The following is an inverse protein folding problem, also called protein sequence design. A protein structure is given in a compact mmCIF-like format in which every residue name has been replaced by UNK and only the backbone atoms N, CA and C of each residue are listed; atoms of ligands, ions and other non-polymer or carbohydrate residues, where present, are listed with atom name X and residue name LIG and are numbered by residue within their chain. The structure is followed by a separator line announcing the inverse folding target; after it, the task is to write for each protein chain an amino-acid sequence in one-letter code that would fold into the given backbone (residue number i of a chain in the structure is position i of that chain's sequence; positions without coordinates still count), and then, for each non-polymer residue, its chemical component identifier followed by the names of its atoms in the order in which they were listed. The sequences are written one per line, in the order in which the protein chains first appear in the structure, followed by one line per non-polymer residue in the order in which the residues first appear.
data_IF_912810425809
#
_entry.id   IF_912810425809
#
_cell.length_a   1.000
_cell.length_b   1.000
_cell.length_c   1.000
_cell.angle_alpha   90.00
_cell.angle_beta   90.00
_cell.angle_gamma   90.00
#
_symmetry.space_group_name_H-M   'P 1'
#
loop_
_entity.id
_entity.type
_entity.pdbx_description
1 polymer ?
#
# COMPACT_ATOMS: atom_id res chain seq x y z
N UNK A 1 18.89 -4.57 -36.42
CA UNK A 1 18.48 -3.44 -35.03
C UNK A 1 19.77 -2.12 -35.37
N UNK A 2 18.70 -1.16 -35.55
CA UNK A 2 19.07 0.38 -36.12
C UNK A 2 19.59 0.93 -34.36
N UNK A 3 19.13 0.12 -33.15
CA UNK A 3 18.79 0.93 -32.25
C UNK A 3 19.79 0.06 -30.83
N UNK A 4 21.44 0.96 -30.89
CA UNK A 4 21.86 0.78 -29.73
C UNK A 4 21.75 0.60 -28.38
N UNK A 5 21.17 1.62 -28.13
CA UNK A 5 20.73 2.12 -27.00
C UNK A 5 20.17 0.83 -25.78
N UNK A 6 19.20 -0.07 -26.23
CA UNK A 6 19.03 -0.46 -25.55
C UNK A 6 19.68 -1.84 -25.10
N UNK A 7 18.76 -2.46 -23.53
CA UNK A 7 19.58 -3.91 -23.21
C UNK A 7 19.66 -4.72 -24.22
N UNK A 8 20.59 -5.62 -24.14
CA UNK A 8 20.55 -7.09 -25.12
C UNK A 8 19.65 -7.74 -24.70
N UNK A 9 19.02 -7.74 -23.92
CA UNK A 9 17.50 -8.84 -23.23
C UNK A 9 16.42 -8.27 -23.89
N UNK A 10 15.90 -7.20 -24.35
CA UNK A 10 15.11 -6.46 -25.17
C UNK A 10 15.47 -7.27 -26.60
N UNK A 11 16.69 -7.20 -27.35
CA UNK A 11 16.36 -7.90 -28.10
C UNK A 11 15.94 -9.36 -28.36
N UNK A 12 16.29 -9.87 -27.63
CA UNK A 12 16.12 -11.57 -27.34
C UNK A 12 14.49 -11.89 -27.25
N UNK A 13 13.49 -10.79 -26.40
CA UNK A 13 12.38 -10.51 -26.11
C UNK A 13 11.40 -10.28 -27.41
N UNK A 14 12.05 -9.51 -28.13
CA UNK A 14 11.56 -9.26 -29.05
C UNK A 14 11.61 -10.15 -30.07
N UNK A 15 12.41 -10.91 -30.27
CA UNK A 15 12.99 -11.99 -31.41
C UNK A 15 11.60 -12.87 -30.84
N UNK A 16 11.85 -13.25 -29.80
CA UNK A 16 10.47 -14.56 -29.11
C UNK A 16 9.32 -13.76 -28.93
N UNK A 17 9.02 -12.63 -29.56
CA UNK A 17 7.34 -12.22 -29.46
C UNK A 17 7.12 -12.36 -30.78
N UNK A 18 8.49 -12.24 -31.49
CA UNK A 18 7.84 -12.23 -33.00
C UNK A 18 7.87 -13.83 -33.61
N UNK A 19 8.35 -14.41 -33.00
CA UNK A 19 8.18 -15.73 -33.06
C UNK A 19 6.81 -16.66 -32.54
N UNK A 20 6.43 -15.85 -31.62
CA UNK A 20 5.15 -16.58 -31.20
C UNK A 20 3.56 -16.59 -32.13
N UNK A 21 3.31 -17.85 -31.94
CA UNK A 21 1.79 -17.80 -32.73
C UNK A 21 1.05 -16.63 -32.61
N UNK A 22 0.09 -16.40 -33.28
CA UNK A 22 -1.01 -15.35 -32.79
C UNK A 22 -1.69 -15.70 -31.44
N UNK A 23 -2.05 -17.32 -31.26
CA UNK A 23 -3.24 -17.29 -30.25
C UNK A 23 -1.99 -17.35 -28.84
N UNK A 24 -1.36 -17.26 -28.69
CA UNK A 24 0.05 -17.30 -28.05
C UNK A 24 0.18 -15.87 -27.28
N UNK A 25 0.34 -14.97 -28.32
CA UNK A 25 0.37 -13.86 -28.38
C UNK A 25 -0.87 -13.07 -27.13
N UNK A 26 -2.33 -13.78 -27.98
CA UNK A 26 -3.32 -12.98 -27.27
C UNK A 26 -3.34 -13.46 -25.91
N UNK A 27 -2.31 -14.21 -25.19
CA UNK A 27 -2.33 -14.36 -24.00
C UNK A 27 -1.74 -13.40 -22.89
N UNK A 28 -0.98 -12.70 -23.72
CA UNK A 28 -0.31 -11.38 -23.29
C UNK A 28 -1.07 -10.18 -23.88
N UNK A 29 -1.36 -10.34 -24.81
CA UNK A 29 -2.47 -9.08 -24.75
C UNK A 29 -3.21 -8.77 -24.00
N UNK A 30 -3.20 -7.49 -23.20
CA UNK A 30 -3.98 -6.92 -22.16
C UNK A 30 -5.01 -6.69 -22.65
N UNK A 31 -6.14 -8.08 -21.83
CA UNK A 31 -7.61 -7.99 -21.87
C UNK A 31 -8.07 -6.61 -21.27
N UNK A 32 -8.66 -6.04 -22.25
CA UNK A 32 -9.57 -5.21 -22.08
C UNK A 32 -11.07 -5.33 -21.25
N UNK A 33 -11.21 -5.11 -19.82
CA UNK A 33 -12.12 -5.38 -18.77
C UNK A 33 -13.23 -4.66 -19.33
N UNK A 34 -14.39 -4.89 -19.59
CA UNK A 34 -15.58 -4.19 -20.02
C UNK A 34 -15.73 -3.10 -19.10
N UNK A 35 -16.55 -1.91 -19.64
CA UNK A 35 -16.58 -0.88 -18.00
C UNK A 35 -18.01 -1.07 -17.54
N UNK A 36 -18.07 -0.65 -15.95
CA UNK A 36 -18.80 -1.30 -15.39
C UNK A 36 -20.57 -0.77 -16.26
N UNK A 37 -21.55 -1.43 -15.76
CA UNK A 37 -22.87 -1.00 -15.66
C UNK A 37 -23.50 0.64 -15.69
N UNK A 38 -22.92 1.43 -14.35
CA UNK A 38 -23.17 2.65 -14.26
C UNK A 38 -22.39 3.59 -14.98
N UNK A 39 -21.33 3.22 -15.70
CA UNK A 39 -20.36 4.13 -16.23
C UNK A 39 -21.31 4.39 -18.00
N UNK A 40 -21.98 3.30 -18.20
CA UNK A 40 -22.50 3.54 -19.30
C UNK A 40 -24.14 3.83 -19.57
N UNK A 41 -24.82 3.68 -18.37
CA UNK A 41 -26.01 4.18 -18.49
C UNK A 41 -26.39 4.78 -16.65
N UNK A 42 -27.04 5.37 -16.99
CA UNK A 42 -27.58 5.92 -15.30
C UNK A 42 -28.82 5.23 -14.78
N UNK A 43 -28.32 4.83 -13.13
CA UNK A 43 -29.32 4.36 -12.54
C UNK A 43 -31.23 5.45 -12.49
N UNK A 44 -30.47 6.34 -12.70
CA UNK A 44 -31.94 7.48 -13.28
C UNK A 44 -32.98 6.65 -14.10
N UNK A 45 -32.37 6.80 -15.40
CA UNK A 45 -33.38 6.30 -16.88
C UNK A 45 -33.05 5.00 -16.80
N UNK A 46 -32.50 4.20 -15.80
CA UNK A 46 -32.43 2.37 -16.92
C UNK A 46 -32.63 2.06 -15.36
N UNK A 47 -33.50 1.30 -15.11
CA UNK A 47 -34.13 0.51 -13.91
C UNK A 47 -32.97 -0.44 -14.04
N UNK A 48 -32.65 -1.13 -13.46
CA UNK A 48 -31.75 -2.72 -13.07
C UNK A 48 -30.23 -1.96 -13.35
N UNK A 49 -29.81 -0.58 -13.35
CA UNK A 49 -28.97 -0.50 -13.71
C UNK A 49 -28.21 -0.51 -12.10
N UNK A 50 -27.52 -1.60 -11.58
CA UNK A 50 -26.66 -1.44 -9.91
C UNK A 50 -25.17 -1.27 -10.49
N UNK A 51 -24.16 -0.78 -9.53
CA UNK A 51 -23.13 -1.78 -9.50
C UNK A 51 -23.08 -3.10 -9.28
N UNK A 52 -21.83 -3.37 -9.43
CA UNK A 52 -21.27 -4.59 -9.70
C UNK A 52 -20.95 -5.26 -7.91
N UNK A 53 -20.51 -4.79 -7.28
CA UNK A 53 -20.36 -4.90 -6.12
C UNK A 53 -21.75 -5.36 -5.25
N UNK A 54 -22.71 -4.38 -5.27
CA UNK A 54 -24.24 -4.81 -5.06
C UNK A 54 -24.76 -5.52 -5.56
N UNK A 55 -24.64 -5.85 -7.05
CA UNK A 55 -25.27 -7.20 -7.61
C UNK A 55 -24.24 -8.56 -7.22
N UNK A 56 -22.81 -8.42 -7.06
CA UNK A 56 -22.67 -9.76 -6.14
C UNK A 56 -22.90 -9.87 -4.76
N UNK A 57 -23.54 -9.04 -4.32
CA UNK A 57 -23.74 -8.78 -2.98
C UNK A 57 -25.27 -9.72 -2.95
N UNK A 58 -26.12 -9.44 -3.67
CA UNK A 58 -27.56 -9.61 -3.92
C UNK A 58 -27.50 -11.63 -4.65
N UNK A 59 -26.23 -11.55 -5.60
CA UNK A 59 -26.11 -12.91 -5.81
C UNK A 59 -26.15 -14.04 -5.15
N UNK A 60 -24.58 -13.30 -3.95
CA UNK A 60 -24.34 -14.16 -2.64
C UNK A 60 -25.42 -14.02 -1.58
N UNK A 61 -25.98 -13.77 -1.74
CA UNK A 61 -27.37 -13.75 -0.86
C UNK A 61 -28.27 -14.45 -0.87
N UNK A 62 -28.75 -14.98 -2.47
CA UNK A 62 -29.89 -15.37 -3.33
C UNK A 62 -29.24 -16.91 -3.30
N UNK A 63 -27.65 -16.78 -3.10
CA UNK A 63 -27.15 -18.44 -3.16
C UNK A 63 -27.21 -18.74 -1.72
N UNK A 64 -26.84 -18.26 -0.96
CA UNK A 64 -26.86 -18.72 0.61
C UNK A 64 -28.39 -18.47 1.08
N UNK A 65 -29.26 -18.49 0.73
CA UNK A 65 -30.53 -18.59 1.27
C UNK A 65 -31.20 -19.92 1.62
N UNK A 66 -31.68 -20.18 2.58
CA UNK A 66 -32.16 -21.21 3.43
C UNK A 66 -33.47 -20.85 2.68
N UNK A 67 -33.85 -22.30 1.93
CA UNK A 67 -35.25 -22.54 1.52
C UNK A 67 -36.55 -22.31 2.13
N UNK A 68 -35.76 -22.34 3.79
CA UNK A 68 -37.08 -23.19 5.30
C UNK A 68 -37.84 -21.74 5.35
N UNK A 69 -37.72 -20.67 5.03
CA UNK A 69 -37.83 -19.11 6.09
C UNK A 69 -39.63 -18.86 5.38
N UNK A 70 -39.25 -18.35 4.36
CA UNK A 70 -40.39 -17.64 3.67
C UNK A 70 -40.31 -17.88 2.16
N UNK A 71 -40.61 -18.82 1.37
CA UNK A 71 -41.25 -19.48 -0.01
C UNK A 71 -42.53 -18.39 -0.29
N UNK A 72 -42.95 -18.69 0.47
CA UNK A 72 -44.69 -18.35 -0.11
C UNK A 72 -44.85 -16.70 -0.30
N UNK A 73 -43.97 -15.70 0.06
CA UNK A 73 -43.91 -14.29 -0.18
C UNK A 73 -42.93 -13.40 -1.04
N UNK A 74 -41.74 -14.04 -1.08
CA UNK A 74 -40.19 -13.39 -2.14
C UNK A 74 -40.16 -14.30 -3.41
N UNK A 75 -40.77 -14.12 -3.94
CA UNK A 75 -40.43 -14.77 -5.53
C UNK A 75 -38.83 -14.09 -6.15
N UNK A 76 -37.78 -14.66 -6.18
CA UNK A 76 -36.34 -14.55 -6.30
C UNK A 76 -36.18 -12.84 -7.07
N UNK A 77 -36.90 -12.87 -8.43
CA UNK A 77 -37.21 -11.43 -9.22
C UNK A 77 -37.96 -10.66 -8.54
N UNK A 78 -39.10 -10.97 -7.92
CA UNK A 78 -39.09 -9.40 -6.89
C UNK A 78 -38.22 -9.50 -6.05
N UNK A 79 -37.53 -9.96 -5.35
CA UNK A 79 -36.45 -10.17 -4.69
C UNK A 79 -35.53 -8.60 -4.93
N UNK A 80 -35.30 -8.79 -6.70
CA UNK A 80 -33.63 -8.47 -7.37
C UNK A 80 -34.45 -7.27 -8.00
N UNK A 81 -35.84 -6.98 -7.73
CA UNK A 81 -36.78 -5.67 -8.48
C UNK A 81 -36.87 -5.00 -7.35
N UNK A 82 -37.38 -5.57 -6.19
CA UNK A 82 -36.99 -4.58 -5.43
C UNK A 82 -35.75 -3.98 -4.59
N UNK A 83 -34.94 -4.93 -4.48
CA UNK A 83 -33.32 -4.21 -4.03
C UNK A 83 -33.38 -2.90 -5.04
N UNK A 84 -33.08 -3.70 -6.59
CA UNK A 84 -33.19 -2.19 -7.81
C UNK A 84 -34.05 -1.10 -7.32
N UNK A 85 -35.28 -0.49 -6.56
CA UNK A 85 -36.43 0.06 -6.25
C UNK A 85 -35.57 0.79 -5.32
N UNK A 86 -34.71 0.27 -4.01
CA UNK A 86 -34.22 0.66 -3.10
C UNK A 86 -32.67 1.70 -3.39
N UNK A 87 -32.55 0.52 -4.77
CA UNK A 87 -31.11 1.39 -5.05
C UNK A 87 -31.21 2.62 -5.58
N UNK A 88 -32.16 2.56 -6.20
CA UNK A 88 -32.76 4.11 -6.34
C UNK A 88 -33.04 5.35 -5.72
N UNK A 89 -33.60 4.28 -5.08
CA UNK A 89 -34.21 5.45 -3.62
C UNK A 89 -33.32 5.69 -2.46
N UNK A 90 -32.12 5.54 -2.76
CA UNK A 90 -30.87 5.57 -1.82
C UNK A 90 -29.82 5.82 -2.35
N UNK A 91 -30.21 6.86 -3.69
CA UNK A 91 -29.20 7.66 -4.17
C UNK A 91 -29.14 9.03 -3.62
N UNK A 92 -27.80 9.58 -3.70
CA UNK A 92 -27.60 11.18 -3.68
C UNK A 92 -28.12 12.17 -4.39
N UNK A 93 -29.37 13.07 -3.59
CA UNK A 93 -29.71 13.90 -4.70
C UNK A 93 -29.12 15.29 -5.12
N UNK A 94 -29.07 15.34 -6.50
CA UNK A 94 -28.42 16.48 -7.82
C UNK A 94 -28.80 17.95 -6.51
N UNK A 95 -27.62 18.28 -6.11
CA UNK A 95 -27.30 19.59 -5.57
C UNK A 95 -27.17 19.32 -4.27
N UNK A 96 -26.94 17.99 -3.51
CA UNK A 96 -26.51 18.03 -2.24
C UNK A 96 -25.33 18.44 -1.61
N UNK A 97 -24.74 19.04 -1.10
CA UNK A 97 -23.72 19.87 -0.41
C UNK A 97 -22.53 18.82 0.28
N UNK A 98 -22.05 18.22 -0.87
CA UNK A 98 -20.79 16.16 -0.06
C UNK A 98 -19.80 16.97 -0.21
N UNK A 99 -19.71 17.89 -0.73
CA UNK A 99 -18.10 18.50 -0.21
C UNK A 99 -18.57 18.84 1.00
N UNK A 100 -19.41 19.89 1.79
CA UNK A 100 -19.58 20.10 2.63
C UNK A 100 -19.22 19.37 3.79
N UNK A 101 -19.99 18.15 3.35
CA UNK A 101 -20.60 17.00 4.48
C UNK A 101 -19.50 16.38 4.66
N UNK A 102 -18.72 15.91 3.43
CA UNK A 102 -17.44 15.12 3.84
C UNK A 102 -16.56 15.82 4.04
N UNK A 103 -16.05 17.46 4.40
CA UNK A 103 -15.51 17.77 5.31
C UNK A 103 -15.63 18.30 6.96
N UNK A 104 -17.32 17.87 7.48
CA UNK A 104 -17.23 17.59 8.65
C UNK A 104 -17.45 16.77 8.74
N UNK A 105 -17.87 15.49 7.83
CA UNK A 105 -17.23 13.83 8.13
C UNK A 105 -15.92 13.57 8.70
N UNK A 106 -15.10 14.36 7.96
CA UNK A 106 -13.90 14.19 8.54
C UNK A 106 -13.24 15.37 10.00
N UNK A 107 -13.95 16.32 10.01
CA UNK A 107 -13.13 17.48 10.62
C UNK A 107 -13.69 17.23 11.91
N UNK A 108 -15.06 16.52 12.21
CA UNK A 108 -15.78 16.61 13.92
C UNK A 108 -15.07 15.34 14.48
N UNK A 109 -14.94 14.10 13.82
CA UNK A 109 -14.80 13.17 14.39
C UNK A 109 -12.72 13.70 14.60
N UNK A 110 -12.16 14.08 13.92
CA UNK A 110 -10.97 14.52 14.03
C UNK A 110 -10.93 14.98 15.18
N UNK A 111 -11.29 16.10 15.76
CA UNK A 111 -10.89 16.27 17.16
C UNK A 111 -11.01 15.32 18.20
N UNK A 112 -12.14 14.52 18.09
CA UNK A 112 -11.96 13.60 19.12
C UNK A 112 -11.01 12.28 18.93
N UNK A 113 -9.89 12.11 17.67
CA UNK A 113 -9.14 11.58 17.32
C UNK A 113 -8.02 12.00 18.45
N UNK A 114 -7.87 13.51 18.88
CA UNK A 114 -6.69 14.15 19.75
C UNK A 114 -6.85 13.77 20.56
N UNK A 115 -7.53 13.27 21.82
CA UNK A 115 -7.61 12.77 23.14
C UNK A 115 -7.54 11.24 23.29
N UNK A 116 -7.86 10.65 22.16
CA UNK A 116 -7.72 9.29 21.75
C UNK A 116 -6.39 8.98 21.69
N UNK A 117 -5.60 9.51 21.15
CA UNK A 117 -4.18 9.51 20.71
C UNK A 117 -3.05 9.75 21.90
N UNK A 118 -3.26 10.40 22.32
CA UNK A 118 -2.40 10.01 24.08
C UNK A 118 -1.99 8.72 24.95
N UNK A 119 -3.15 8.75 24.96
CA UNK A 119 -3.58 7.12 25.72
C UNK A 119 -3.15 5.99 24.71
N UNK A 120 -2.93 5.95 23.70
CA UNK A 120 -2.68 4.98 22.68
C UNK A 120 -0.91 5.37 21.94
N UNK A 121 -0.15 6.59 22.34
CA UNK A 121 0.80 7.00 22.08
C UNK A 121 1.88 6.62 23.18
N UNK A 122 1.35 6.28 24.62
CA UNK A 122 1.96 6.03 25.37
C UNK A 122 2.27 4.64 25.31
N UNK A 123 2.06 3.34 24.55
CA UNK A 123 2.59 2.16 24.42
C UNK A 123 3.06 2.18 22.64
N UNK A 124 4.35 2.59 23.12
CA UNK A 124 5.28 2.66 21.96
C UNK A 124 5.26 1.59 20.91
N UNK A 125 4.23 0.38 20.48
CA UNK A 125 4.76 -0.15 19.47
C UNK A 125 4.69 -0.03 17.80
N UNK A 126 4.07 1.32 17.36
CA UNK A 126 4.55 1.90 16.30
C UNK A 126 4.91 3.62 16.14
N UNK A 127 6.60 3.71 16.23
CA UNK A 127 6.48 4.79 15.68
C UNK A 127 6.35 5.66 14.47
N UNK A 128 5.15 5.55 14.04
CA UNK A 128 4.46 6.43 13.12
C UNK A 128 3.78 7.69 13.48
N UNK A 129 3.70 8.54 12.71
CA UNK A 129 2.46 9.87 13.00
C UNK A 129 1.61 9.66 13.04
N UNK A 130 0.97 9.64 13.65
CA UNK A 130 -0.91 8.92 14.01
C UNK A 130 -1.64 10.38 14.65
N UNK A 131 -2.62 10.19 13.77
CA UNK A 131 -3.48 11.21 14.33
C UNK A 131 -3.98 12.68 13.90
N UNK A 132 -4.24 13.66 14.25
CA UNK A 132 -3.98 15.31 13.33
C UNK A 132 -2.75 15.30 12.89
N UNK A 133 -1.71 15.14 13.45
CA UNK A 133 -0.30 15.48 12.49
C UNK A 133 -0.68 14.50 11.25
N UNK A 134 -1.13 13.74 11.47
CA UNK A 134 -0.80 12.52 10.09
C UNK A 134 -1.98 13.07 9.73
N UNK A 135 -3.09 13.39 9.23
CA UNK A 135 -4.07 14.24 8.64
C UNK A 135 -3.57 15.54 7.98
N UNK A 136 -3.29 16.34 8.85
CA UNK A 136 -2.38 17.46 8.20
C UNK A 136 -1.17 17.62 7.24
N UNK A 137 -0.67 16.44 7.39
CA UNK A 137 0.64 16.56 6.28
C UNK A 137 0.12 15.72 5.20
N UNK A 138 -1.06 14.88 4.94
CA UNK A 138 -1.25 14.55 4.22
C UNK A 138 -2.27 15.06 3.37
N UNK A 139 -3.72 16.26 4.21
CA UNK A 139 -4.66 16.72 3.59
C UNK A 139 -4.31 18.37 3.37
N UNK A 140 -3.48 18.79 4.77
CA UNK A 140 -3.13 20.37 4.51
C UNK A 140 -1.72 20.87 3.76
N UNK A 141 -0.67 19.88 4.17
CA UNK A 141 0.25 20.52 3.85
C UNK A 141 1.08 19.46 2.51
N UNK A 142 -0.29 18.51 2.02
CA UNK A 142 0.59 17.45 1.26
C UNK A 142 2.06 17.69 1.02
N UNK A 143 2.67 17.21 2.04
CA UNK A 143 4.01 17.25 2.40
C UNK A 143 4.65 16.43 1.35
N UNK A 144 5.84 16.93 0.73
CA UNK A 144 6.58 16.04 0.01
C UNK A 144 7.86 15.33 0.57
N UNK A 145 7.99 15.53 2.43
CA UNK A 145 8.87 15.16 2.82
C UNK A 145 7.93 14.81 3.87
N UNK A 146 7.48 13.42 4.33
CA UNK A 146 7.28 12.98 5.09
C UNK A 146 7.91 12.86 6.58
N UNK A 147 7.09 12.89 7.89
CA UNK A 147 8.59 12.63 9.03
C UNK A 147 8.98 11.04 9.34
N UNK A 148 8.05 10.44 8.96
CA UNK A 148 7.98 8.86 9.34
C UNK A 148 7.63 8.32 8.22
N UNK A 149 8.82 8.20 7.07
CA UNK A 149 8.28 7.63 5.78
C UNK A 149 8.18 6.00 5.96
N UNK A 150 7.31 5.63 5.75
CA UNK A 150 7.44 3.80 5.68
C UNK A 150 7.18 3.47 4.19
N UNK A 151 7.69 1.92 4.38
CA UNK A 151 7.24 1.42 2.70
C UNK A 151 6.84 -0.38 3.02
N UNK A 152 5.88 -0.82 2.70
CA UNK A 152 5.28 -2.31 2.82
C UNK A 152 5.68 -2.86 1.28
N UNK A 153 6.74 -4.04 1.61
CA UNK A 153 7.39 -4.98 0.29
C UNK A 153 6.68 -6.41 0.62
N UNK A 154 5.60 -6.02 -0.11
CA UNK A 154 5.07 -7.79 -0.24
C UNK A 154 5.67 -8.99 -0.54
N UNK A 155 6.03 -9.95 -0.45
CA UNK A 155 6.46 -11.41 -1.16
C UNK A 155 5.95 -12.30 -2.04
N UNK A 156 6.27 -12.73 -3.31
CA UNK A 156 5.70 -13.38 -4.03
C UNK A 156 5.26 -14.91 -3.80
N UNK A 157 4.06 -14.87 -4.18
CA UNK A 157 3.37 -16.34 -3.45
C UNK A 157 3.83 -17.66 -3.14
N UNK A 158 5.04 -17.58 -4.06
CA UNK A 158 5.72 -19.68 -3.98
C UNK A 158 6.77 -19.41 -2.99
N UNK A 159 7.23 -18.88 -2.36
CA UNK A 159 8.92 -18.93 -1.71
C UNK A 159 9.16 -19.38 -0.59
N UNK A 160 9.47 -20.51 -0.68
CA UNK A 160 10.09 -21.38 0.30
C UNK A 160 10.72 -20.74 1.58
N UNK A 161 10.41 -21.00 3.20
CA UNK A 161 10.95 -20.25 4.25
C UNK A 161 11.10 -18.83 3.76
N UNK A 162 9.64 -18.16 3.78
CA UNK A 162 9.67 -16.55 3.85
C UNK A 162 10.03 -16.05 4.92
N UNK A 163 9.90 -16.17 6.16
CA UNK A 163 10.45 -15.96 7.86
C UNK A 163 12.05 -15.53 7.75
N UNK A 164 12.46 -16.79 7.05
CA UNK A 164 14.06 -16.54 7.05
C UNK A 164 14.49 -15.91 5.97
N UNK A 165 14.17 -15.69 4.76
CA UNK A 165 14.52 -14.62 3.76
C UNK A 165 14.22 -13.58 3.99
N UNK A 166 12.73 -13.10 4.58
CA UNK A 166 12.31 -11.78 4.91
C UNK A 166 13.86 -11.14 5.98
N UNK A 167 14.11 -12.61 7.36
CA UNK A 167 15.27 -11.52 8.32
C UNK A 167 16.38 -11.22 7.70
N UNK A 168 16.55 -12.44 6.24
CA UNK A 168 18.09 -12.09 5.99
C UNK A 168 17.85 -10.86 5.52
N UNK A 169 16.88 -10.29 3.99
CA UNK A 169 16.26 -9.08 3.78
C UNK A 169 16.21 -7.96 4.36
N UNK A 170 16.16 -7.97 5.63
CA UNK A 170 15.96 -6.92 6.91
C UNK A 170 17.37 -6.65 7.21
N UNK A 171 18.05 -7.53 7.27
CA UNK A 171 19.55 -7.40 7.80
C UNK A 171 20.53 -6.55 6.50
N UNK A 172 20.07 -6.81 5.11
CA UNK A 172 20.32 -6.63 4.04
C UNK A 172 20.26 -5.20 4.05
N UNK A 173 18.96 -4.38 4.07
CA UNK A 173 18.39 -2.96 4.06
C UNK A 173 18.80 -2.46 5.16
N UNK A 174 18.95 -2.85 6.28
CA UNK A 174 18.96 -2.06 7.71
C UNK A 174 20.46 -1.42 7.36
N UNK A 175 20.24 0.15 7.16
CA UNK A 175 21.42 0.67 7.43
C UNK A 175 22.66 0.81 8.71
N UNK A 176 23.59 0.03 7.99
CA UNK A 176 24.61 -0.55 9.34
C UNK A 176 25.50 0.75 8.93
N UNK A 177 26.17 1.31 10.23
CA UNK A 177 27.19 3.01 10.30
C UNK A 177 28.35 2.25 11.05
N UNK A 178 29.67 3.08 10.59
CA UNK A 178 31.03 2.12 11.90
C UNK A 178 30.67 2.27 13.00
N UNK A 179 29.60 3.70 13.38
CA UNK A 179 29.50 3.40 15.15
C UNK A 179 28.33 2.47 15.73
N UNK A 180 27.96 1.43 14.76
CA UNK A 180 27.02 0.39 15.39
C UNK A 180 27.74 -0.82 15.35
N UNK A 181 28.80 -0.49 14.84
CA UNK A 181 29.97 -2.46 14.93
C UNK A 181 30.68 -1.80 15.81
N UNK A 182 31.48 -0.46 16.55
CA UNK A 182 32.43 0.11 17.56
C UNK A 182 32.45 -0.39 18.48
N UNK A 183 33.19 -1.24 19.25
CA UNK A 183 33.04 -0.97 21.02
C UNK A 183 33.87 0.02 21.75
N UNK A 184 35.06 0.24 21.02
CA UNK A 184 35.51 1.33 21.84
C UNK A 184 36.81 2.16 20.53
N UNK A 185 36.99 3.53 20.68
CA UNK A 185 38.13 3.99 20.14
C UNK A 185 39.29 4.47 21.28
N UNK A 186 40.43 3.74 21.01
CA UNK A 186 41.46 3.99 21.84
C UNK A 186 42.46 5.65 21.28
N UNK A 187 42.69 6.54 21.98
CA UNK A 187 43.46 7.89 21.16
C UNK A 187 44.45 7.96 22.06
N UNK A 188 45.95 7.95 21.49
CA UNK A 188 47.01 8.17 22.00
C UNK A 188 47.35 9.49 20.94
N UNK A 189 47.38 10.25 22.01
CA UNK A 189 48.26 11.72 21.14
C UNK A 189 49.59 11.81 21.42
N UNK A 190 50.44 11.76 20.95
CA UNK A 190 52.45 12.25 21.07
C UNK A 190 52.60 13.56 20.59
N UNK A 191 53.15 14.73 21.33
CA UNK A 191 53.79 15.39 20.45
C UNK A 191 55.07 14.75 20.25
N UNK A 192 55.76 14.86 19.02
CA UNK A 192 56.98 14.53 18.53
C UNK A 192 58.02 15.29 17.95
N UNK A 193 58.99 15.88 18.40
CA UNK A 193 59.75 17.04 18.11
C UNK A 193 60.68 16.89 17.68
N UNK A 194 61.48 15.95 17.35
CA UNK A 194 62.26 15.70 16.60
C UNK A 194 62.05 14.14 15.26
N UNK A 195 62.90 14.58 14.37
CA UNK A 195 63.42 15.82 13.20
C UNK A 195 62.70 16.93 13.09
N UNK A 196 61.05 16.47 13.24
CA UNK A 196 60.27 18.19 12.73
C UNK A 196 58.70 17.81 13.96
N UNK A 197 58.69 19.20 14.76
CA UNK A 197 57.58 18.98 15.79
C UNK A 197 56.40 18.58 14.81
N UNK A 198 55.99 17.84 14.97
CA UNK A 198 54.23 17.13 14.77
C UNK A 198 53.34 16.22 16.12
N UNK A 199 52.34 16.70 15.79
CA UNK A 199 51.31 16.08 16.93
C UNK A 199 51.23 14.56 15.81
N UNK A 200 51.79 13.47 16.73
CA UNK A 200 51.26 11.94 16.45
C UNK A 200 49.78 11.68 17.21
N UNK A 201 48.73 11.88 16.52
CA UNK A 201 47.79 11.06 17.05
C UNK A 201 47.24 9.70 16.63
N UNK A 202 47.54 8.48 17.41
CA UNK A 202 47.24 6.92 17.18
C UNK A 202 46.06 6.77 17.31
N UNK A 203 45.06 6.49 16.59
CA UNK A 203 43.71 6.17 16.91
C UNK A 203 43.74 4.23 16.44
N UNK A 204 43.15 3.97 17.63
CA UNK A 204 42.82 2.15 17.66
C UNK A 204 41.47 2.27 17.66
N UNK A 205 40.82 1.82 16.71
CA UNK A 205 39.22 0.97 16.95
C UNK A 205 39.29 -0.23 17.34
N UNK A 206 38.50 -0.78 18.09
CA UNK A 206 38.22 -1.53 18.65
C UNK A 206 36.59 -2.67 18.16
N UNK A 207 36.69 -3.35 17.66
CA UNK A 207 35.19 -3.43 16.48
C UNK A 207 34.48 -4.39 17.97
N UNK A 208 33.23 -4.70 17.99
CA UNK A 208 32.84 -6.01 18.11
C UNK A 208 33.03 -7.14 17.73
N UNK A 209 33.12 -8.27 18.47
CA UNK A 209 33.27 -9.91 18.29
C UNK A 209 32.42 -9.81 17.00
N UNK A 210 33.10 -10.90 15.98
CA UNK A 210 32.66 -11.28 14.96
C UNK A 210 30.69 -12.17 14.70
N UNK A 211 31.09 -12.72 15.85
CA UNK A 211 29.78 -13.33 16.50
C UNK A 211 28.04 -12.58 16.31
N UNK A 212 28.79 -11.05 16.80
CA UNK A 212 27.49 -10.35 16.82
C UNK A 212 27.38 -9.27 15.49
N UNK A 213 27.94 -9.53 14.45
CA UNK A 213 27.33 -9.47 12.95
C UNK A 213 26.22 -10.43 12.40
#
# INVERSE_FOLDING_TARGET
PTDQTRDPFYWELEQMWRSLGEDEKQQYVRKTCPDPIPSKMSPEYKFGTINEQLDGLIQSYLKNRQENTHVEYTEKDKFVEIMGAKYLASMAAPGEPVGLLAAQSIGEPSTQMTLNTFHFAGRGDMNVTLGIPRLREILMTASAKLKTPSMDIPFLPNIPDINKKAERLRQKMNRVTVSDVLEKIDVECKIVTNPERQLKTKMRFVFLPYSQY
#
